data_IF_942784226252
#
_entry.id   IF_942784226252
#
_cell.length_a   1.000
_cell.length_b   1.000
_cell.length_c   1.000
_cell.angle_alpha   90.00
_cell.angle_beta   90.00
_cell.angle_gamma   90.00
#
_symmetry.space_group_name_H-M   'P 1'
#
loop_
_entity.id
_entity.type
_entity.pdbx_description
1 polymer ?
#
# COMPACT_ATOMS: atom_id res chain seq x y z
N UNK A 1 -13.28 12.67 -5.80
CA UNK A 1 -12.40 13.25 -4.63
C UNK A 1 -11.55 14.25 -5.51
N UNK A 2 -11.20 15.45 -5.33
CA UNK A 2 -10.59 16.71 -5.70
C UNK A 2 -8.98 16.01 -5.71
N UNK A 3 -8.40 16.25 -7.19
CA UNK A 3 -6.90 15.83 -7.27
C UNK A 3 -5.55 16.03 -6.01
N UNK A 4 -6.05 16.82 -5.62
CA UNK A 4 -5.42 17.91 -4.14
C UNK A 4 -5.19 16.68 -2.97
N UNK A 5 -6.26 15.81 -2.57
CA UNK A 5 -6.02 15.35 -1.36
C UNK A 5 -4.92 14.39 -1.53
N UNK A 6 -4.90 13.67 -2.90
CA UNK A 6 -3.93 12.37 -2.88
C UNK A 6 -2.76 12.46 -2.64
N UNK A 7 -2.06 13.65 -2.63
CA UNK A 7 -0.93 13.93 -2.31
C UNK A 7 -0.58 13.77 -1.09
N UNK A 8 -1.04 14.14 -0.14
CA UNK A 8 -1.15 14.46 1.36
C UNK A 8 -0.65 13.17 2.27
N UNK A 9 0.27 13.17 2.94
CA UNK A 9 0.31 12.26 4.41
C UNK A 9 -1.19 11.93 5.07
N UNK A 10 -1.65 10.46 5.02
CA UNK A 10 -2.28 9.73 5.78
C UNK A 10 -3.42 8.78 4.94
N UNK A 11 -4.70 8.63 5.64
CA UNK A 11 -5.56 7.72 4.78
C UNK A 11 -6.19 8.48 4.14
N UNK A 12 -6.72 7.92 2.81
CA UNK A 12 -7.47 8.48 1.71
C UNK A 12 -8.54 7.58 1.51
N UNK A 13 -9.58 8.42 0.45
CA UNK A 13 -11.04 7.58 0.13
C UNK A 13 -11.81 7.18 1.48
N UNK A 14 -13.10 6.63 1.06
CA UNK A 14 -13.46 5.64 2.28
C UNK A 14 -13.44 4.17 2.26
N UNK A 15 -13.24 3.91 0.64
CA UNK A 15 -13.57 2.11 0.52
C UNK A 15 -12.75 1.80 -0.47
N UNK A 16 -11.43 2.70 -0.80
CA UNK A 16 -10.72 2.18 -1.91
C UNK A 16 -9.76 1.57 -1.91
N UNK A 17 -9.18 1.16 -0.53
CA UNK A 17 -8.83 0.23 0.06
C UNK A 17 -9.44 -1.37 -0.15
N UNK A 18 -10.83 -1.41 0.19
CA UNK A 18 -11.78 -2.57 0.14
C UNK A 18 -11.82 -2.60 -1.48
N UNK A 19 -11.84 -1.59 -2.15
CA UNK A 19 -12.26 -2.16 -4.24
C UNK A 19 -10.53 -2.82 -4.75
N UNK A 20 -9.48 -2.16 -3.73
CA UNK A 20 -7.91 -2.38 -3.89
C UNK A 20 -7.69 -4.38 -4.07
N UNK A 21 -8.25 -4.39 -2.77
CA UNK A 21 -7.93 -5.68 -2.20
C UNK A 21 -8.20 -6.90 -3.09
N UNK A 22 -7.52 -7.86 -3.26
CA UNK A 22 -7.91 -9.30 -3.60
C UNK A 22 -9.17 -9.61 -2.81
N UNK A 23 -10.02 -10.79 -3.53
CA UNK A 23 -11.26 -11.42 -2.85
C UNK A 23 -10.50 -12.71 -1.45
N UNK A 24 -9.17 -12.77 -1.87
CA UNK A 24 -8.55 -13.75 -1.03
C UNK A 24 -7.19 -13.52 -0.18
N UNK A 25 -6.61 -14.26 0.64
CA UNK A 25 -5.54 -13.91 0.65
C UNK A 25 -5.15 -13.14 2.20
N UNK A 26 -6.21 -12.23 2.30
CA UNK A 26 -5.74 -11.53 3.58
C UNK A 26 -6.43 -12.15 4.83
N UNK A 27 -5.83 -12.12 5.69
CA UNK A 27 -6.04 -12.30 7.30
C UNK A 27 -7.12 -11.76 7.91
N UNK A 28 -7.54 -12.17 9.13
CA UNK A 28 -8.71 -10.77 10.06
C UNK A 28 -9.71 -10.67 9.23
N UNK A 29 -10.04 -11.61 8.15
CA UNK A 29 -11.51 -10.92 7.43
C UNK A 29 -11.26 -9.57 6.68
N UNK A 30 -9.65 -9.55 6.65
CA UNK A 30 -9.42 -8.37 5.40
C UNK A 30 -9.73 -8.40 3.80
N UNK A 31 -10.44 -9.55 2.90
CA UNK A 31 -10.35 -9.33 1.82
C UNK A 31 -11.25 -8.44 1.88
N UNK A 32 -10.72 -7.55 0.49
CA UNK A 32 -11.77 -6.98 -0.26
C UNK A 32 -12.65 -6.85 -1.34
N UNK A 33 -13.54 -7.05 -2.39
CA UNK A 33 -14.46 -6.77 -3.37
C UNK A 33 -13.56 -6.78 -4.98
N UNK A 34 -12.39 -6.03 -4.46
CA UNK A 34 -11.16 -6.29 -5.93
C UNK A 34 -12.40 -5.67 -7.09
N UNK A 35 -13.39 -4.95 -6.89
CA UNK A 35 -14.05 -4.19 -7.58
C UNK A 35 -13.21 -2.95 -8.51
N UNK A 36 -12.03 -2.65 -8.15
CA UNK A 36 -11.51 -1.62 -8.84
C UNK A 36 -10.46 -2.71 -10.30
N UNK A 37 -10.61 -3.70 -10.17
CA UNK A 37 -9.26 -5.10 -11.10
C UNK A 37 -7.73 -5.05 -10.58
N UNK A 38 -7.72 -4.07 -9.21
CA UNK A 38 -6.49 -3.88 -9.01
C UNK A 38 -6.08 -5.59 -8.54
N UNK A 39 -6.39 -6.16 -7.66
CA UNK A 39 -6.55 -7.19 -7.35
C UNK A 39 -4.82 -7.52 -6.32
N UNK A 40 -4.83 -6.43 -5.18
CA UNK A 40 -3.93 -6.61 -3.91
C UNK A 40 -3.81 -7.65 -3.18
N UNK A 41 -2.73 -8.04 -3.37
CA UNK A 41 -2.51 -8.97 -2.15
C UNK A 41 -1.44 -9.08 -0.98
N UNK A 42 -1.73 -9.65 0.12
CA UNK A 42 -1.24 -8.84 0.98
C UNK A 42 0.59 -9.56 1.78
N UNK A 43 1.47 -9.05 0.95
CA UNK A 43 2.56 -9.38 0.78
C UNK A 43 3.66 -9.11 1.95
N UNK A 44 3.21 -8.24 3.06
CA UNK A 44 3.90 -8.00 3.96
C UNK A 44 4.82 -6.84 3.23
N UNK A 45 5.91 -6.27 4.23
CA UNK A 45 7.37 -5.73 4.21
C UNK A 45 8.27 -6.44 3.96
N UNK A 46 9.16 -5.87 3.88
CA UNK A 46 10.80 -5.91 3.85
C UNK A 46 10.95 -4.74 4.75
N UNK A 47 10.96 -5.16 6.48
CA UNK A 47 11.96 -4.04 7.28
C UNK A 47 13.69 -3.06 6.73
N UNK A 48 13.81 -2.26 6.72
CA UNK A 48 15.18 -1.68 6.22
C UNK A 48 16.29 -1.92 6.92
N UNK A 49 15.81 -1.93 8.21
CA UNK A 49 16.92 -1.87 9.68
C UNK A 49 18.16 -3.16 9.18
N UNK A 50 16.87 -4.39 9.07
CA UNK A 50 17.66 -5.76 9.36
C UNK A 50 17.56 -6.59 7.81
N UNK A 51 16.26 -6.19 7.24
CA UNK A 51 16.10 -7.14 6.08
C UNK A 51 14.92 -7.88 6.35
N UNK A 52 14.47 -8.11 7.85
CA UNK A 52 13.25 -9.08 7.72
C UNK A 52 12.16 -8.82 7.28
N UNK A 53 11.67 -9.96 7.03
CA UNK A 53 9.75 -9.99 6.31
C UNK A 53 8.88 -9.80 7.59
N UNK A 54 7.93 -9.35 7.05
CA UNK A 54 7.10 -8.89 8.44
C UNK A 54 5.74 -8.36 7.67
N UNK A 55 4.75 -8.78 8.69
CA UNK A 55 3.07 -8.32 8.77
C UNK A 55 2.71 -8.69 6.88
N UNK A 56 3.20 -10.40 6.59
CA UNK A 56 2.71 -11.21 5.79
C UNK A 56 1.22 -11.26 5.77
N UNK A 57 0.07 -11.63 4.94
CA UNK A 57 -0.95 -11.76 5.04
C UNK A 57 -1.80 -10.54 5.78
N UNK A 58 -1.27 -9.56 6.06
CA UNK A 58 -2.35 -8.17 6.79
C UNK A 58 -2.03 -7.37 5.86
N UNK A 59 -0.82 -6.94 5.19
CA UNK A 59 -0.66 -5.75 4.95
C UNK A 59 -0.11 -5.47 3.58
N UNK A 60 0.25 -4.47 2.82
CA UNK A 60 1.09 -4.78 1.68
C UNK A 60 1.49 -2.99 1.20
N UNK A 61 2.31 -2.69 0.69
CA UNK A 61 3.23 -1.59 0.06
C UNK A 61 3.42 -1.72 -1.29
N UNK A 62 3.03 -0.24 -1.86
CA UNK A 62 3.97 -0.24 -3.27
C UNK A 62 4.31 1.18 -3.47
N UNK A 63 5.74 1.00 -3.60
CA UNK A 63 6.54 2.26 -3.89
C UNK A 63 5.85 3.09 -4.95
N UNK A 64 6.03 4.59 -4.91
CA UNK A 64 5.30 5.46 -5.71
C UNK A 64 6.38 6.39 -6.39
N UNK A 65 6.26 6.58 -7.81
CA UNK A 65 7.53 7.03 -8.90
C UNK A 65 7.73 8.54 -8.19
N UNK A 66 7.29 9.07 -7.38
CA UNK A 66 7.64 9.70 -6.79
C UNK A 66 8.64 10.32 -5.30
N UNK A 67 9.97 10.79 -5.46
CA UNK A 67 10.77 10.76 -4.07
C UNK A 67 9.90 11.93 -2.96
N UNK A 68 10.38 11.31 -1.81
CA UNK A 68 10.50 12.53 -0.86
C UNK A 68 11.58 13.29 -0.37
N UNK A 69 12.73 12.46 -0.50
CA UNK A 69 13.76 13.29 -0.14
C UNK A 69 15.04 11.83 -0.85
N UNK A 70 15.99 12.33 -0.09
CA UNK A 70 17.48 11.88 -0.62
C UNK A 70 17.90 10.54 -0.02
N UNK A 71 16.90 10.19 1.59
CA UNK A 71 16.56 8.78 1.97
C UNK A 71 15.40 7.90 1.94
N UNK A 72 14.30 8.85 1.60
CA UNK A 72 13.31 8.56 1.27
C UNK A 72 12.42 8.43 0.66
N UNK A 73 11.42 7.78 0.02
CA UNK A 73 10.58 7.40 -1.20
C UNK A 73 8.87 7.49 -0.54
N UNK A 74 8.23 7.66 -1.07
CA UNK A 74 6.67 8.23 -0.90
C UNK A 74 6.26 6.29 -1.30
N UNK A 75 5.31 5.33 -0.60
CA UNK A 75 4.28 4.57 -0.93
C UNK A 75 2.61 4.89 -0.41
N UNK A 76 1.98 3.58 -1.03
CA UNK A 76 0.81 3.73 -1.09
C UNK A 76 0.85 2.24 0.35
N UNK A 77 0.10 2.05 0.82
CA UNK A 77 -0.35 1.03 1.72
C UNK A 77 -1.86 0.46 1.59
N UNK A 78 -1.92 -1.00 1.58
CA UNK A 78 -3.56 -1.32 2.17
C UNK A 78 -3.09 -2.30 3.71
N UNK A 79 -4.43 -2.22 4.58
CA UNK A 79 -4.33 -2.43 5.49
C UNK A 79 -5.68 -3.70 5.42
N UNK A 80 -5.31 -5.03 6.15
CA UNK A 80 -6.50 -6.18 6.69
C UNK A 80 -7.88 -4.90 6.99
N UNK A 81 -7.30 -4.41 8.54
CA UNK A 81 -8.41 -4.21 8.84
C UNK A 81 -8.67 -2.21 8.37
N UNK A 82 -8.23 -2.01 7.42
CA UNK A 82 -9.24 -0.84 6.72
C UNK A 82 -9.40 -0.65 5.41
N UNK A 83 -10.00 0.00 5.11
CA UNK A 83 -10.71 -0.09 3.43
C UNK A 83 -10.41 1.61 3.04
N UNK A 84 -9.54 2.06 3.39
CA UNK A 84 -8.90 3.63 2.96
C UNK A 84 -7.37 3.41 2.80
N UNK A 85 -6.92 3.77 1.60
CA UNK A 85 -5.83 3.89 1.07
C UNK A 85 -4.66 4.58 1.88
N UNK A 86 -3.89 4.16 2.58
CA UNK A 86 -2.99 4.86 3.32
C UNK A 86 -1.71 5.29 2.19
N UNK A 87 -1.26 6.52 2.51
CA UNK A 87 -0.25 7.05 1.98
C UNK A 87 1.14 7.90 3.17
N UNK A 88 2.46 7.67 3.05
CA UNK A 88 3.58 8.03 3.81
C UNK A 88 4.85 8.26 2.96
N UNK A 89 6.24 8.22 3.88
CA UNK A 89 7.26 7.99 3.37
C UNK A 89 7.81 7.19 3.71
N UNK A 90 8.57 6.31 3.91
CA UNK A 90 9.40 5.58 4.70
C UNK A 90 11.12 5.41 3.94
N UNK A 91 12.48 5.20 4.61
CA UNK A 91 13.59 4.61 4.05
C UNK A 91 13.19 3.87 3.15
N UNK A 92 14.57 4.63 1.70
CA UNK A 92 14.14 3.53 0.66
C UNK A 92 15.06 2.08 1.01
N UNK A 93 16.09 1.99 1.83
CA UNK A 93 16.31 0.47 2.18
C UNK A 93 15.25 -0.29 2.64
N UNK A 94 13.81 -0.03 2.87
CA UNK A 94 12.49 -0.70 2.88
C UNK A 94 12.44 -1.63 1.60
N UNK A 95 12.09 -2.56 1.44
CA UNK A 95 11.10 -3.37 0.50
C UNK A 95 9.78 -3.15 0.19
N UNK A 96 9.40 -2.79 -0.59
CA UNK A 96 7.70 -2.51 -1.12
C UNK A 96 7.90 -2.95 -2.44
N UNK A 97 6.40 -3.16 -2.82
CA UNK A 97 6.23 -4.01 -4.24
C UNK A 97 6.24 -2.71 -4.98
N UNK A 98 6.62 -3.44 -6.36
CA UNK A 98 6.70 -2.00 -7.57
C UNK A 98 5.59 -2.80 -8.68
N UNK A 99 4.85 -2.06 -9.06
CA UNK A 99 3.55 -2.43 -10.53
C UNK A 99 4.05 -0.89 -11.41
N UNK A 100 4.46 -1.73 -12.67
CA UNK A 100 4.71 -0.62 -13.62
C UNK A 100 3.12 0.41 -14.30
N UNK A 101 2.76 1.07 -14.09
CA UNK A 101 1.97 1.65 -14.47
C UNK A 101 1.98 1.74 -16.28
N UNK A 102 1.37 1.55 -17.35
CA UNK A 102 1.00 2.49 -18.62
C UNK A 102 0.84 3.28 -18.74
N UNK A 103 1.15 4.58 -19.50
CA UNK A 103 -0.17 5.76 -20.26
C UNK A 103 -0.19 5.76 -21.27
#
# INVERSE_FOLDING_TARGET
>A
MSSDQTGVWGWRGTDHGNKMKNQSGWDENGNGSNSSGFSALPGGYRFGGDGTFLMEKTITYWWCSSEHDADRGWYRRLDSASDQVYRASTSKKGGKYVRCVKD
#
